data_IF_035534732166
#
_entry.id   IF_035534732166
#
_cell.length_a   1.000
_cell.length_b   1.000
_cell.length_c   1.000
_cell.angle_alpha   90.00
_cell.angle_beta   90.00
_cell.angle_gamma   90.00
#
_symmetry.space_group_name_H-M   'P 1'
#
loop_
_entity.id
_entity.type
_entity.pdbx_description
1 polymer ?
#
# COMPACT_ATOMS: atom_id res chain seq x y z
N UNK A 1 5.77 -18.26 -7.42
CA UNK A 1 5.42 -18.69 -5.70
C UNK A 1 6.30 -18.55 -4.85
N UNK A 2 7.77 -18.21 -5.16
CA UNK A 2 8.19 -17.97 -3.81
C UNK A 2 8.67 -16.15 -3.14
N UNK A 3 8.34 -15.94 -4.70
CA UNK A 3 8.06 -14.13 -4.81
C UNK A 3 6.59 -13.77 -3.99
N UNK A 4 5.75 -14.00 -3.91
CA UNK A 4 4.54 -13.54 -2.92
C UNK A 4 4.92 -13.55 -1.76
N UNK A 5 5.64 -14.80 -1.12
CA UNK A 5 5.87 -14.65 0.31
C UNK A 5 6.87 -13.47 0.97
N UNK A 6 7.89 -13.14 -0.12
CA UNK A 6 9.15 -12.24 0.02
C UNK A 6 8.07 -10.39 0.01
N UNK A 7 7.00 -10.44 -0.74
CA UNK A 7 6.34 -9.03 -0.80
C UNK A 7 6.01 -9.04 0.46
N UNK A 8 5.08 -10.18 0.70
CA UNK A 8 4.18 -10.24 2.32
C UNK A 8 5.45 -10.28 3.54
N UNK A 9 6.30 -10.48 3.50
CA UNK A 9 7.41 -9.94 4.69
C UNK A 9 7.87 -9.35 4.82
N UNK A 10 8.42 -8.57 3.16
CA UNK A 10 9.07 -7.03 3.24
C UNK A 10 8.03 -5.93 3.74
N UNK A 11 6.60 -5.92 3.65
CA UNK A 11 5.41 -5.17 3.48
C UNK A 11 5.43 -5.49 5.35
N UNK A 12 5.42 -6.40 5.80
CA UNK A 12 4.73 -6.44 7.01
C UNK A 12 6.01 -5.93 7.61
N UNK A 13 7.31 -6.10 7.39
CA UNK A 13 8.60 -5.72 8.06
C UNK A 13 8.56 -4.65 8.09
N UNK A 14 8.21 -3.66 6.90
CA UNK A 14 8.37 -1.94 6.87
C UNK A 14 7.36 -1.09 7.66
N UNK A 15 5.96 -1.91 7.62
CA UNK A 15 4.97 -1.56 8.58
C UNK A 15 5.29 -2.33 10.38
N UNK A 16 6.16 -3.02 10.87
CA UNK A 16 6.48 -3.16 11.96
C UNK A 16 7.25 -2.16 12.27
N UNK A 17 8.42 -1.93 11.09
CA UNK A 17 9.08 -0.33 11.61
C UNK A 17 8.17 1.01 11.76
N UNK A 18 7.68 1.06 11.02
CA UNK A 18 6.65 2.59 10.75
C UNK A 18 6.25 2.43 12.21
N UNK A 19 5.46 1.25 12.55
CA UNK A 19 5.22 1.20 14.01
C UNK A 19 5.88 1.49 14.81
N UNK A 20 7.15 1.15 14.91
CA UNK A 20 8.30 1.32 15.66
C UNK A 20 8.73 2.71 15.99
N UNK A 21 8.87 2.97 14.49
CA UNK A 21 9.20 4.86 14.78
C UNK A 21 7.98 5.70 15.57
N UNK A 22 6.81 5.26 14.71
CA UNK A 22 5.85 6.03 15.13
C UNK A 22 5.97 6.51 16.92
N UNK A 23 6.25 5.55 17.51
CA UNK A 23 5.53 5.45 18.76
C UNK A 23 7.04 6.16 19.92
N UNK A 24 8.07 6.58 18.71
CA UNK A 24 8.78 7.24 19.54
C UNK A 24 8.74 8.62 18.77
N UNK A 25 8.56 9.43 19.10
CA UNK A 25 8.33 11.52 18.73
C UNK A 25 9.48 11.92 17.93
N UNK A 26 10.54 11.69 18.84
CA UNK A 26 12.17 11.67 17.85
C UNK A 26 12.34 11.55 16.49
N UNK A 27 11.87 10.12 15.94
CA UNK A 27 11.69 9.52 15.29
C UNK A 27 10.29 9.76 14.13
N UNK A 28 9.07 10.66 14.41
CA UNK A 28 8.51 10.72 13.42
C UNK A 28 8.67 11.46 12.44
N UNK A 29 9.79 12.17 12.08
CA UNK A 29 10.42 12.91 11.17
C UNK A 29 11.04 11.81 9.94
N UNK A 30 11.29 10.59 10.23
CA UNK A 30 11.38 9.69 9.41
C UNK A 30 10.30 9.58 8.49
N UNK A 31 8.85 9.32 8.95
CA UNK A 31 7.59 8.78 8.34
C UNK A 31 7.80 8.94 6.69
N UNK A 32 8.18 10.69 6.55
CA UNK A 32 7.97 11.26 5.23
C UNK A 32 9.07 10.31 4.38
N UNK A 33 10.06 10.23 4.52
CA UNK A 33 10.88 10.00 3.94
C UNK A 33 10.68 8.53 3.55
N UNK A 34 10.33 7.92 4.42
CA UNK A 34 10.21 6.11 4.73
C UNK A 34 8.84 5.92 3.41
N UNK A 35 7.77 7.00 3.54
CA UNK A 35 6.94 6.56 2.55
C UNK A 35 7.56 6.62 1.26
N UNK A 36 7.93 7.81 0.73
CA UNK A 36 8.63 8.23 -0.65
C UNK A 36 9.94 7.22 -0.94
N UNK A 37 10.64 6.79 0.28
CA UNK A 37 11.68 5.92 -0.14
C UNK A 37 11.03 4.27 -0.43
N UNK A 38 10.04 4.07 0.28
CA UNK A 38 8.99 2.52 0.01
C UNK A 38 8.11 2.88 -1.34
N UNK A 39 7.64 4.07 -1.89
CA UNK A 39 7.42 4.09 -3.30
C UNK A 39 8.61 3.81 -4.21
N UNK A 40 9.62 4.48 -4.20
CA UNK A 40 10.45 4.35 -5.10
C UNK A 40 11.11 2.89 -5.17
N UNK A 41 11.11 2.76 -4.06
CA UNK A 41 11.49 1.31 -4.15
C UNK A 41 10.72 0.31 -4.82
N UNK A 42 8.86 0.05 -4.50
CA UNK A 42 8.16 -0.44 -5.35
C UNK A 42 8.01 -0.42 -6.75
N UNK A 43 7.94 0.85 -7.43
CA UNK A 43 8.29 1.24 -8.70
C UNK A 43 9.78 0.59 -9.14
N UNK A 44 10.74 1.27 -8.50
CA UNK A 44 12.33 -0.24 -9.16
C UNK A 44 11.99 -1.38 -9.15
N UNK A 45 11.34 -2.06 -7.99
CA UNK A 45 11.40 -3.36 -7.96
C UNK A 45 10.22 -3.96 -9.31
N UNK A 46 9.43 -3.16 -9.84
CA UNK A 46 8.48 -3.57 -10.76
C UNK A 46 8.87 -3.39 -11.92
N UNK A 47 10.12 -2.26 -11.95
CA UNK A 47 11.01 -1.74 -13.02
C UNK A 47 11.75 -3.32 -13.20
N UNK A 48 12.35 -3.81 -12.18
CA UNK A 48 13.32 -4.42 -12.25
C UNK A 48 12.59 -5.73 -12.60
N UNK A 49 11.98 -6.94 -12.35
CA UNK A 49 11.06 -7.58 -12.44
C UNK A 49 10.37 -7.47 -14.05
N UNK A 50 9.89 -6.09 -14.37
CA UNK A 50 9.85 -5.99 -16.04
C UNK A 50 10.54 -6.35 -16.87
N UNK A 51 12.26 -5.35 -17.09
CA UNK A 51 13.33 -5.55 -17.60
C UNK A 51 13.51 -7.66 -17.63
N UNK A 52 13.69 -8.15 -16.21
CA UNK A 52 13.53 -9.70 -15.98
C UNK A 52 12.51 -10.41 -17.29
N UNK A 53 11.55 -10.18 -16.94
CA UNK A 53 10.45 -10.54 -17.84
C UNK A 53 10.77 -10.21 -19.35
N UNK A 54 11.25 -9.28 -19.84
CA UNK A 54 11.32 -8.95 -20.91
C UNK A 54 12.65 -9.77 -21.73
N UNK A 55 13.88 -10.04 -20.51
CA UNK A 55 15.52 -10.80 -21.19
C UNK A 55 14.68 -12.09 -21.17
N UNK A 56 13.36 -12.59 -20.24
CA UNK A 56 13.12 -13.78 -20.73
C UNK A 56 12.24 -14.32 -21.79
N UNK A 57 11.42 -13.30 -22.29
CA UNK A 57 10.75 -13.39 -23.47
C UNK A 57 11.54 -13.69 -24.73
N UNK A 58 12.99 -12.44 -24.98
CA UNK A 58 13.83 -12.36 -25.53
C UNK A 58 14.68 -14.07 -25.40
N UNK A 59 14.63 -14.72 -24.60
CA UNK A 59 15.34 -16.32 -24.62
C UNK A 59 14.64 -17.44 -25.15
N UNK A 60 13.34 -17.22 -25.69
CA UNK A 60 12.42 -17.58 -26.26
C UNK A 60 11.56 -17.74 -27.08
N UNK A 61 10.70 -18.84 -28.01
CA UNK A 61 9.84 -18.51 -28.88
C UNK A 61 9.13 -16.99 -28.82
N UNK A 62 8.75 -16.29 -28.06
CA UNK A 62 8.03 -14.92 -28.17
C UNK A 62 9.46 -13.92 -28.71
N UNK A 63 10.64 -14.22 -28.91
CA UNK A 63 11.57 -13.32 -29.33
C UNK A 63 10.83 -12.51 -30.44
N UNK A 64 10.88 -13.30 -31.39
CA UNK A 64 9.84 -12.57 -32.86
C UNK A 64 8.46 -12.01 -32.48
N UNK A 65 8.20 -11.90 -31.06
CA UNK A 65 6.88 -11.25 -31.55
C UNK A 65 7.25 -10.21 -30.43
N UNK A 66 7.93 -9.60 -29.75
CA UNK A 66 8.48 -8.58 -29.48
C UNK A 66 9.41 -8.00 -30.26
N UNK A 67 10.14 -8.25 -31.58
CA UNK A 67 10.98 -7.84 -32.34
C UNK A 67 9.98 -6.76 -33.30
N UNK A 68 8.29 -6.71 -33.24
CA UNK A 68 7.46 -5.60 -33.64
C UNK A 68 6.89 -5.28 -32.55
N UNK A 69 5.91 -3.59 -33.37
CA UNK A 69 5.84 -2.60 -32.63
C UNK A 69 4.55 -3.26 -31.75
N UNK A 70 4.28 -3.97 -32.61
CA UNK A 70 2.66 -4.64 -31.85
C UNK A 70 2.36 -5.66 -30.95
N UNK A 71 3.60 -6.69 -31.05
CA UNK A 71 4.39 -7.09 -29.68
C UNK A 71 4.86 -6.25 -28.82
N UNK A 72 5.47 -5.45 -28.92
CA UNK A 72 5.95 -4.61 -27.67
C UNK A 72 4.91 -4.18 -27.21
N UNK A 73 3.82 -3.83 -27.94
CA UNK A 73 2.68 -3.63 -26.55
C UNK A 73 2.02 -4.43 -26.18
N UNK A 74 1.75 -5.53 -27.02
CA UNK A 74 1.26 -6.59 -26.21
C UNK A 74 1.99 -7.23 -25.00
N UNK A 75 3.03 -7.15 -24.81
CA UNK A 75 4.33 -7.39 -23.64
C UNK A 75 4.02 -6.30 -22.48
N UNK A 76 3.64 -4.85 -23.25
CA UNK A 76 3.47 -3.63 -22.26
C UNK A 76 2.51 -3.84 -21.78
N UNK A 77 0.87 -5.08 -22.05
CA UNK A 77 -0.22 -4.90 -21.70
C UNK A 77 0.14 -6.28 -21.00
N UNK A 78 0.62 -7.46 -21.04
CA UNK A 78 1.35 -8.37 -20.37
C UNK A 78 1.74 -7.92 -18.48
N UNK A 79 2.80 -7.35 -19.04
CA UNK A 79 3.23 -6.32 -17.91
C UNK A 79 2.47 -6.07 -17.08
N UNK A 80 1.96 -4.43 -17.84
CA UNK A 80 0.92 -4.38 -17.04
C UNK A 80 -0.42 -5.05 -15.96
N UNK A 81 -0.95 -6.01 -16.76
CA UNK A 81 -1.68 -6.89 -16.55
C UNK A 81 -0.87 -7.51 -15.07
N UNK A 82 -0.23 -8.28 -15.28
CA UNK A 82 0.11 -9.50 -14.23
C UNK A 82 1.09 -8.63 -13.37
N UNK A 83 1.89 -7.73 -13.66
CA UNK A 83 2.48 -6.70 -12.51
C UNK A 83 2.76 -5.65 -12.07
N UNK A 84 1.96 -4.93 -12.95
CA UNK A 84 1.70 -3.11 -12.21
C UNK A 84 0.65 -2.95 -11.78
N UNK A 85 -0.64 -3.42 -12.79
CA UNK A 85 -1.74 -3.31 -12.53
C UNK A 85 -2.12 -2.87 -10.81
N UNK A 86 -1.73 -4.12 -9.69
CA UNK A 86 -2.01 -4.00 -8.56
C UNK A 86 -1.23 -3.24 -7.53
N UNK A 87 0.05 -2.53 -8.07
CA UNK A 87 0.83 -1.69 -7.56
C UNK A 87 0.78 -0.14 -7.91
N UNK A 88 0.61 0.01 -9.02
CA UNK A 88 -0.14 1.18 -9.79
C UNK A 88 -2.02 1.55 -9.03
N UNK A 89 -2.32 0.48 -8.88
CA UNK A 89 -3.57 1.13 -8.28
C UNK A 89 -3.65 1.29 -6.73
N UNK A 90 -2.77 0.51 -6.27
CA UNK A 90 -2.44 1.23 -5.05
C UNK A 90 -1.97 2.26 -4.85
N UNK A 91 -1.10 2.97 -5.47
CA UNK A 91 0.08 3.67 -5.31
C UNK A 91 -1.06 5.00 -5.91
N UNK A 92 -1.41 4.95 -6.58
CA UNK A 92 -2.74 6.13 -6.83
C UNK A 92 -3.63 6.52 -6.28
N UNK A 93 -4.05 5.36 -5.43
CA UNK A 93 -5.21 5.04 -4.14
C UNK A 93 -4.09 5.94 -3.08
N UNK A 94 -2.75 5.67 -2.61
CA UNK A 94 -2.09 5.94 -1.87
C UNK A 94 -2.05 7.83 -1.96
N UNK A 95 -1.64 8.13 -3.52
CA UNK A 95 -1.75 9.59 -3.28
C UNK A 95 -2.60 10.45 -3.32
N UNK A 96 -4.04 9.39 -3.69
CA UNK A 96 -5.52 10.14 -3.92
C UNK A 96 -5.92 10.53 -2.16
N UNK A 97 -5.40 9.49 -1.13
CA UNK A 97 -5.58 9.15 -0.24
C UNK A 97 -4.75 10.31 0.80
N UNK A 98 -3.65 10.76 0.47
CA UNK A 98 -2.53 11.43 0.57
C UNK A 98 -3.04 12.76 0.50
N UNK A 99 -3.66 13.39 -0.69
CA UNK A 99 -4.21 14.36 -1.40
C UNK A 99 -5.30 14.82 -0.25
N UNK A 100 -6.54 13.77 -0.55
CA UNK A 100 -7.79 13.71 -0.01
C UNK A 100 -7.78 14.06 1.58
N UNK A 101 -6.50 13.19 2.70
CA UNK A 101 -6.28 13.55 3.97
C UNK A 101 -5.70 15.11 4.14
N UNK A 102 -5.03 15.72 3.34
CA UNK A 102 -4.19 17.06 3.54
C UNK A 102 -5.43 18.23 3.27
N UNK A 103 -5.96 18.18 2.14
CA UNK A 103 -6.72 19.12 1.74
C UNK A 103 -8.16 19.36 3.18
N UNK A 104 -8.21 18.14 3.27
CA UNK A 104 -9.60 18.05 4.47
C UNK A 104 -8.96 18.15 6.09
N UNK A 105 -7.74 18.06 6.28
CA UNK A 105 -6.48 18.64 7.26
C UNK A 105 -6.56 19.69 7.66
N UNK A 106 -6.26 20.20 6.08
CA UNK A 106 -5.92 22.14 5.86
C UNK A 106 -7.45 22.78 6.01
N UNK A 107 -8.28 22.07 5.27
CA UNK A 107 -9.83 23.34 5.20
C UNK A 107 -10.51 22.84 7.15
N UNK A 108 -9.75 22.04 7.99
CA UNK A 108 -10.64 21.71 9.12
C UNK A 108 -9.20 22.54 9.73
N UNK A 109 -8.14 23.22 9.80
CA UNK A 109 -7.28 24.24 10.40
C UNK A 109 -5.94 22.99 11.23
N UNK A 110 -5.75 21.81 10.26
CA UNK A 110 -5.08 20.73 11.19
C UNK A 110 -5.27 20.50 12.55
N UNK A 111 -6.60 20.47 12.72
CA UNK A 111 -7.06 19.83 13.78
C UNK A 111 -7.11 17.93 13.56
N UNK A 112 -7.65 17.84 12.47
CA UNK A 112 -7.82 16.29 12.51
C UNK A 112 -6.37 15.18 12.42
N UNK A 113 -5.45 15.81 11.98
CA UNK A 113 -4.25 14.79 11.43
C UNK A 113 -3.23 15.57 11.59
N UNK A 114 -1.84 14.79 12.19
CA UNK A 114 -1.05 15.41 12.18
C UNK A 114 -0.06 15.19 10.63
N UNK A 115 0.83 16.10 10.59
CA UNK A 115 1.53 16.18 8.89
C UNK A 115 1.83 14.57 8.81
N UNK A 116 2.90 14.12 9.52
CA UNK A 116 3.32 12.61 9.72
C UNK A 116 1.63 11.41 9.19
N UNK A 117 0.39 11.69 10.14
CA UNK A 117 -0.17 10.61 9.87
C UNK A 117 -0.89 11.10 8.75
N UNK A 118 -0.68 11.47 7.75
CA UNK A 118 -1.20 11.50 6.49
C UNK A 118 -0.29 10.77 5.61
N UNK A 119 0.82 10.82 5.86
CA UNK A 119 2.16 9.36 5.42
C UNK A 119 1.71 8.21 6.00
N UNK A 120 1.58 7.72 7.27
CA UNK A 120 1.14 6.65 7.64
C UNK A 120 0.02 6.23 6.54
N UNK A 121 -1.33 6.85 6.74
CA UNK A 121 -2.37 6.30 6.15
C UNK A 121 -1.77 6.01 4.42
N UNK A 122 -1.30 7.08 3.89
CA UNK A 122 -0.62 6.59 2.39
C UNK A 122 -0.08 5.46 2.51
N UNK A 123 1.04 5.00 3.42
CA UNK A 123 1.85 4.18 3.35
C UNK A 123 1.06 2.67 3.72
N UNK A 124 0.26 3.23 4.14
CA UNK A 124 -0.54 1.85 4.48
C UNK A 124 -1.32 0.97 3.77
N UNK A 125 -1.97 2.51 2.65
CA UNK A 125 -2.70 2.25 1.49
C UNK A 125 -1.76 1.19 0.39
N UNK A 126 -0.63 1.66 0.27
CA UNK A 126 0.54 1.43 -0.77
C UNK A 126 0.61 0.13 -0.33
N UNK A 127 1.03 -0.71 0.66
CA UNK A 127 1.64 -1.20 1.40
C UNK A 127 0.79 -2.62 1.36
N UNK A 128 -0.04 -2.58 2.00
CA UNK A 128 -1.60 -3.11 1.97
C UNK A 128 -1.84 -3.71 0.67
N UNK A 129 -2.09 -2.67 -0.09
CA UNK A 129 -2.24 -3.45 -1.85
C UNK A 129 -3.37 -3.46 -2.08
N UNK A 130 -3.95 -3.56 -3.59
CA UNK A 130 -5.07 -3.84 -4.14
C UNK A 130 -5.69 -5.53 -4.35
N UNK A 131 -6.06 -5.95 -3.73
CA UNK A 131 -7.95 -4.97 -3.50
C UNK A 131 -7.85 -4.50 -2.11
N UNK A 132 -6.61 -5.24 -1.30
CA UNK A 132 -6.58 -5.08 0.35
C UNK A 132 -6.98 -3.68 0.87
N UNK A 133 -6.44 -2.98 0.15
CA UNK A 133 -6.76 -1.11 0.50
C UNK A 133 -8.57 -0.96 0.87
N UNK A 134 -9.43 -1.67 0.53
CA UNK A 134 -10.62 -1.76 0.42
C UNK A 134 -11.39 -1.87 1.82
N UNK A 135 -10.38 -2.98 2.21
CA UNK A 135 -10.68 -3.29 3.97
C UNK A 135 -10.34 -2.58 4.81
N UNK A 136 -8.70 -1.90 4.56
CA UNK A 136 -7.96 -1.22 5.30
C UNK A 136 -8.53 0.01 5.87
N UNK A 137 -9.34 1.07 4.99
CA UNK A 137 -9.46 2.45 4.85
C UNK A 137 -10.84 2.49 5.78
N UNK A 138 -11.78 1.31 5.53
CA UNK A 138 -12.84 1.43 6.06
C UNK A 138 -12.90 1.26 7.48
N UNK A 139 -11.79 -0.22 7.83
CA UNK A 139 -11.62 -0.69 9.29
C UNK A 139 -10.83 0.45 10.16
N UNK A 140 -10.03 1.09 9.58
CA UNK A 140 -9.43 2.50 10.20
C UNK A 140 -10.51 3.28 10.87
N UNK A 141 -11.29 3.77 9.73
CA UNK A 141 -12.15 4.74 9.84
C UNK A 141 -12.84 4.50 11.32
N UNK A 142 -13.67 3.02 11.15
CA UNK A 142 -14.71 2.43 12.13
C UNK A 142 -13.80 2.51 13.64
N UNK A 143 -12.92 1.54 13.58
CA UNK A 143 -12.07 1.76 15.29
C UNK A 143 -11.73 3.05 15.42
N UNK A 144 -11.39 4.42 14.61
CA UNK A 144 -11.42 5.48 15.38
C UNK A 144 -12.80 5.59 16.25
N UNK A 145 -13.83 5.76 14.39
CA UNK A 145 -15.38 5.85 15.38
C UNK A 145 -15.62 5.51 16.87
N UNK A 146 -15.45 3.90 16.85
CA UNK A 146 -15.54 2.93 17.75
C UNK A 146 -15.03 3.48 19.48
N UNK A 147 -13.35 3.80 18.98
CA UNK A 147 -13.10 4.53 20.41
C UNK A 147 -13.26 5.91 20.74
N UNK A 148 -13.68 6.72 19.45
CA UNK A 148 -14.05 8.30 20.00
C UNK A 148 -15.67 7.89 20.63
N UNK A 149 -16.44 7.05 20.50
CA UNK A 149 -17.77 6.92 21.51
C UNK A 149 -17.40 6.36 22.75
N UNK A 150 -16.38 5.34 22.59
CA UNK A 150 -16.04 4.57 24.43
C UNK A 150 -15.81 6.32 24.98
N UNK A 151 -14.68 6.66 24.46
CA UNK A 151 -13.68 7.59 25.28
C UNK A 151 -14.27 9.45 25.56
N UNK A 152 -15.29 9.24 25.42
CA UNK A 152 -16.85 9.95 25.40
C UNK A 152 -16.24 11.42 26.33
N UNK A 153 -14.72 11.32 27.48
CA UNK A 153 -14.58 11.99 28.42
C UNK A 153 -13.54 13.23 28.52
N UNK A 154 -12.35 12.65 27.33
CA UNK A 154 -11.19 12.91 27.13
C UNK A 154 -11.11 14.30 26.00
N UNK A 155 -11.35 15.91 26.18
CA UNK A 155 -10.88 16.84 25.75
C UNK A 155 -9.46 16.56 25.04
N UNK A 156 -9.04 15.63 24.97
CA UNK A 156 -7.80 15.43 23.73
C UNK A 156 -7.93 15.26 22.65
N UNK A 157 -7.39 15.13 21.73
CA UNK A 157 -7.69 14.99 20.86
C UNK A 157 -7.18 13.67 20.50
N UNK A 158 -8.50 12.77 20.17
CA UNK A 158 -7.51 11.21 19.57
C UNK A 158 -7.08 10.82 18.44
N UNK A 159 -5.54 10.64 18.54
CA UNK A 159 -4.33 10.91 17.32
C UNK A 159 -4.37 9.45 16.65
N UNK A 160 -4.80 9.59 15.12
CA UNK A 160 -5.53 8.38 14.25
C UNK A 160 -3.85 7.70 14.31
N UNK A 161 -3.21 8.06 14.78
CA UNK A 161 -1.70 6.95 14.37
C UNK A 161 -1.50 5.74 14.89
N UNK A 162 -2.57 5.31 15.73
CA UNK A 162 -2.49 4.22 16.58
C UNK A 162 -3.07 3.37 16.20
N UNK A 163 -4.07 3.62 14.76
CA UNK A 163 -4.64 2.80 13.97
C UNK A 163 -3.92 2.56 12.68
N UNK A 164 -3.23 3.52 11.77
CA UNK A 164 -2.96 3.13 10.65
C UNK A 164 -1.80 2.22 10.25
N UNK A 165 -1.18 1.92 11.39
CA UNK A 165 -0.14 0.77 11.12
C UNK A 165 -0.76 -0.60 11.43
N UNK A 166 -1.19 -0.51 12.73
CA UNK A 166 -1.53 -1.53 13.40
C UNK A 166 -2.87 -2.62 12.48
N UNK A 167 -3.54 -1.33 12.35
CA UNK A 167 -4.66 -1.83 11.73
C UNK A 167 -4.20 -2.81 9.79
N UNK A 168 -3.10 -1.92 9.27
CA UNK A 168 -2.42 -2.36 8.13
C UNK A 168 -2.01 -3.71 8.26
N UNK A 169 -1.00 -3.68 9.25
CA UNK A 169 -0.91 -5.32 10.02
C UNK A 169 -1.96 -6.38 9.52
N UNK A 170 -2.84 -5.99 10.49
CA UNK A 170 -4.11 -6.94 10.93
C UNK A 170 -4.43 -7.36 9.21
N UNK A 171 -4.78 -6.48 8.44
CA UNK A 171 -5.57 -6.58 7.23
C UNK A 171 -4.63 -7.62 6.60
N UNK A 172 -3.17 -7.36 6.33
CA UNK A 172 -2.33 -8.33 5.56
C UNK A 172 -2.01 -9.21 5.95
N UNK A 173 -1.65 -9.54 7.32
CA UNK A 173 -2.21 -11.27 8.17
C UNK A 173 -3.44 -11.99 7.51
N UNK A 174 -4.22 -10.89 8.03
CA UNK A 174 -6.02 -11.60 7.61
C UNK A 174 -5.92 -12.46 6.05
N UNK A 175 -5.58 -11.61 4.98
CA UNK A 175 -5.87 -11.46 3.81
C UNK A 175 -4.16 -13.40 3.16
N UNK A 176 -3.41 -12.96 3.74
CA UNK A 176 -2.37 -13.56 3.94
C UNK A 176 -2.80 -14.91 4.11
N UNK A 177 -3.19 -15.21 5.15
CA UNK A 177 -3.38 -16.48 6.28
C UNK A 177 -4.62 -16.76 5.82
N UNK A 178 -5.99 -16.13 5.16
CA UNK A 178 -7.41 -16.25 5.33
C UNK A 178 -7.73 -16.24 3.81
N UNK A 179 -7.76 -14.53 3.48
CA UNK A 179 -8.48 -14.34 2.48
C UNK A 179 -8.15 -14.87 0.92
N UNK A 180 -6.90 -15.23 0.58
CA UNK A 180 -6.44 -15.86 -0.22
C UNK A 180 -6.64 -16.98 -0.49
N UNK A 181 -7.01 -17.84 0.54
CA UNK A 181 -7.64 -19.06 0.25
C UNK A 181 -9.20 -19.30 -0.13
N UNK A 182 -9.84 -17.92 -0.01
CA UNK A 182 -11.31 -18.21 -0.13
C UNK A 182 -11.94 -17.86 -1.75
N UNK A 183 -13.15 -18.50 -2.19
CA UNK A 183 -13.56 -18.54 -3.60
C UNK A 183 -13.82 -16.96 -3.76
N UNK A 184 -14.13 -16.08 -2.93
CA UNK A 184 -14.78 -15.01 -3.55
C UNK A 184 -14.11 -14.27 -3.58
N UNK A 185 -12.73 -14.65 -2.83
CA UNK A 185 -11.30 -13.16 -3.03
C UNK A 185 -10.98 -13.55 -4.29
N UNK A 186 -11.30 -14.14 -5.49
CA UNK A 186 -10.76 -14.09 -7.00
C UNK A 186 -11.35 -12.71 -7.48
N UNK A 187 -12.59 -12.55 -7.40
CA UNK A 187 -13.53 -11.35 -7.74
C UNK A 187 -12.74 -10.60 -7.75
N UNK A 188 -11.85 -9.97 -6.93
CA UNK A 188 -11.51 -8.93 -6.49
C UNK A 188 -9.71 -8.55 -7.08
N UNK A 189 -9.31 -10.40 -7.66
CA UNK A 189 -8.15 -9.69 -8.73
C UNK A 189 -8.33 -9.60 -10.00
N UNK A 190 -8.06 -8.72 -10.55
CA UNK A 190 -8.08 -8.05 -11.96
C UNK A 190 -6.83 -8.50 -12.82
#
# INVERSE_FOLDING_TARGET
MPYENLAFYISTGILLFALFIQSKEKTKKFIKPLFWTTSVLVLGYLSYITYLQYKAFQKSYLDLTIGTLDGLKWFAGYVQLHFWNTYLVSFVAALLIFALAKYINKKRGEVFLEGEEIYLGGLGVLLVGYPSFFFYIPLVLLLAIITSLITKKQKERLPLYYFWMPTAILVLLVIFFWAEHQSWWFTFRF
#
